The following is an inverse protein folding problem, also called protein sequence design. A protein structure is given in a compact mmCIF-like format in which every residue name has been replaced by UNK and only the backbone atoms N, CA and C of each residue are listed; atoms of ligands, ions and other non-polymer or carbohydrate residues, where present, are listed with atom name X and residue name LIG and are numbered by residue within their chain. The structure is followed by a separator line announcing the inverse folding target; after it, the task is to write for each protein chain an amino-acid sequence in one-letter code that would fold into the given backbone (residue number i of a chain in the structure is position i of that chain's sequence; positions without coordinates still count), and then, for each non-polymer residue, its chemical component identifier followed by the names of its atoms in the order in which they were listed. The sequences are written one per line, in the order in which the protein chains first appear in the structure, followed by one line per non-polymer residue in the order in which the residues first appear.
data_IF_135432922873
#
_entry.id   IF_135432922873
#
_cell.length_a   1.000
_cell.length_b   1.000
_cell.length_c   1.000
_cell.angle_alpha   90.00
_cell.angle_beta   90.00
_cell.angle_gamma   90.00
#
_symmetry.space_group_name_H-M   'P 1'
#
loop_
_entity.id
_entity.type
_entity.pdbx_description
1 polymer ?
#
# COMPACT_ATOMS: atom_id res chain seq x y z
N UNK A 1 15.41 3.59 -11.25
CA UNK A 1 14.81 3.61 -11.62
C UNK A 1 14.37 4.55 -11.74
N UNK A 2 14.36 4.77 -11.84
CA UNK A 2 13.60 5.32 -12.49
C UNK A 2 12.97 5.89 -12.87
N UNK A 3 12.60 6.34 -12.84
CA UNK A 3 11.41 6.61 -12.91
C UNK A 3 10.49 6.17 -13.43
N UNK A 4 10.60 5.94 -13.87
CA UNK A 4 10.01 5.30 -14.24
C UNK A 4 8.94 4.61 -13.12
N UNK A 5 8.39 5.14 -12.87
CA UNK A 5 7.66 4.81 -11.61
C UNK A 5 6.26 4.38 -12.84
N UNK A 6 6.32 5.99 -12.99
CA UNK A 6 4.92 5.56 -13.82
C UNK A 6 4.66 4.53 -14.91
N UNK A 7 5.74 3.73 -15.10
CA UNK A 7 5.75 3.07 -16.36
C UNK A 7 5.30 1.75 -15.44
N UNK A 8 4.12 1.37 -15.69
CA UNK A 8 3.61 -0.26 -15.13
C UNK A 8 4.77 -1.12 -14.67
N UNK A 9 5.49 -1.25 -15.57
CA UNK A 9 6.36 -2.45 -15.81
C UNK A 9 7.48 -2.05 -14.30
N UNK A 10 7.66 -0.90 -13.91
CA UNK A 10 8.39 -0.92 -12.34
C UNK A 10 7.28 -1.30 -11.49
N UNK A 11 6.16 -1.95 -11.35
CA UNK A 11 5.56 -2.04 -10.16
C UNK A 11 5.73 -3.65 -9.83
N UNK A 12 6.09 -4.17 -11.37
CA UNK A 12 6.88 -5.77 -10.92
C UNK A 12 8.39 -6.34 -11.00
N UNK A 13 8.61 -5.87 -9.85
CA UNK A 13 10.35 -5.81 -9.86
C UNK A 13 10.61 -7.64 -9.51
N UNK A 14 9.76 -7.96 -9.09
CA UNK A 14 10.33 -9.56 -9.48
C UNK A 14 8.92 -10.41 -9.96
N UNK A 15 9.20 -11.26 -11.51
CA UNK A 15 8.56 -11.64 -12.08
C UNK A 15 7.49 -12.24 -11.20
N UNK A 16 5.80 -12.01 -11.66
CA UNK A 16 4.68 -12.34 -11.12
C UNK A 16 4.52 -12.18 -9.64
N UNK A 17 5.60 -10.66 -9.32
CA UNK A 17 5.08 -10.03 -7.98
C UNK A 17 4.73 -8.95 -7.99
N UNK A 18 3.35 -8.73 -7.55
CA UNK A 18 2.95 -6.90 -7.74
C UNK A 18 4.07 -6.48 -6.57
N UNK A 19 4.10 -4.86 -7.08
CA UNK A 19 5.05 -3.82 -5.86
C UNK A 19 4.53 -3.97 -4.43
N UNK A 20 3.03 -4.18 -4.47
CA UNK A 20 2.65 -4.09 -2.92
C UNK A 20 2.88 -5.30 -2.21
N UNK A 21 3.03 -5.83 -2.59
CA UNK A 21 3.34 -7.22 -2.35
C UNK A 21 4.98 -7.47 -2.01
N UNK A 22 5.69 -7.23 -2.75
CA UNK A 22 6.89 -6.78 -2.95
C UNK A 22 7.18 -6.15 -1.24
N UNK A 23 6.57 -4.87 -1.07
CA UNK A 23 6.66 -3.97 -0.25
C UNK A 23 6.47 -4.36 1.04
N UNK A 24 4.63 -5.38 1.38
CA UNK A 24 4.33 -5.83 2.48
C UNK A 24 5.89 -6.74 3.24
N UNK A 25 6.80 -7.70 1.97
CA UNK A 25 7.52 -8.88 2.63
C UNK A 25 8.64 -8.04 2.96
N UNK A 26 9.18 -6.86 2.44
CA UNK A 26 10.10 -6.12 3.03
C UNK A 26 9.66 -5.22 4.00
N UNK A 27 8.82 -5.46 4.56
CA UNK A 27 8.69 -4.33 6.20
C UNK A 27 8.62 -5.51 7.30
N UNK A 28 8.75 -4.79 8.25
CA UNK A 28 7.72 -5.75 9.40
C UNK A 28 6.43 -4.89 9.70
N UNK A 29 5.88 -6.11 10.59
CA UNK A 29 4.12 -5.70 10.22
C UNK A 29 3.91 -4.18 10.87
N UNK A 30 4.74 -4.09 11.62
CA UNK A 30 4.65 -2.37 12.37
C UNK A 30 4.86 -1.39 11.49
N UNK A 31 5.75 -1.83 10.23
CA UNK A 31 5.98 -0.70 9.44
C UNK A 31 5.00 -0.66 8.34
N UNK A 32 4.91 -1.61 8.07
CA UNK A 32 3.38 -2.32 7.22
C UNK A 32 2.13 -1.13 7.32
N UNK A 33 2.00 -1.94 8.81
CA UNK A 33 1.21 -0.98 9.36
C UNK A 33 1.14 0.79 9.52
N UNK A 34 2.29 0.92 9.27
CA UNK A 34 2.39 2.63 9.64
C UNK A 34 2.25 3.18 8.19
N UNK A 35 2.87 2.09 6.99
CA UNK A 35 2.51 2.83 5.53
C UNK A 35 1.13 2.65 5.27
N UNK A 36 0.56 1.87 5.45
CA UNK A 36 -0.79 1.72 5.37
C UNK A 36 -1.97 2.88 6.27
N UNK A 37 -1.15 3.23 7.02
CA UNK A 37 -2.08 4.24 7.90
C UNK A 37 -1.72 5.30 7.17
N UNK A 38 -0.67 5.68 6.76
CA UNK A 38 -0.16 6.81 6.56
C UNK A 38 -0.68 7.01 5.23
N UNK A 39 -1.11 5.97 4.34
CA UNK A 39 -1.64 6.37 3.00
C UNK A 39 -3.11 6.92 3.33
N UNK A 40 -3.86 5.86 4.58
CA UNK A 40 -5.75 6.09 4.50
C UNK A 40 -5.81 7.44 4.75
N UNK A 41 -4.38 7.83 6.02
CA UNK A 41 -4.52 9.15 6.26
C UNK A 41 -4.50 10.12 5.40
N UNK A 42 -3.72 10.08 4.29
CA UNK A 42 -3.63 11.06 3.28
C UNK A 42 -4.47 11.21 2.41
N UNK A 43 -5.16 10.03 2.05
CA UNK A 43 -6.47 9.95 1.11
C UNK A 43 -7.46 10.80 1.91
N UNK A 44 -7.82 10.37 3.08
CA UNK A 44 -8.69 10.92 3.96
C UNK A 44 -8.97 12.62 4.23
N UNK A 45 -7.27 12.93 4.31
CA UNK A 45 -7.21 14.68 4.46
C UNK A 45 -7.47 15.55 2.84
N UNK A 46 -7.47 14.52 2.50
CA UNK A 46 -7.07 14.99 0.53
C UNK A 46 -9.08 15.01 0.34
N UNK A 47 -9.40 14.21 0.70
CA UNK A 47 -11.00 14.00 0.26
C UNK A 47 -11.83 14.99 0.04
N UNK A 48 -12.24 15.46 -0.78
CA UNK A 48 -13.18 16.47 -1.40
C UNK A 48 -12.19 17.69 -1.34
N UNK A 49 -10.71 17.11 -1.76
CA UNK A 49 -9.89 18.76 -2.48
C UNK A 49 -9.76 19.12 -3.52
N UNK A 50 -9.46 17.71 -4.11
CA UNK A 50 -8.71 17.68 -5.48
C UNK A 50 -9.24 16.89 -6.20
N UNK A 51 -10.62 16.85 -6.06
CA UNK A 51 -11.06 15.59 -7.12
C UNK A 51 -12.11 15.43 -6.67
N UNK A 52 -12.24 13.92 -7.27
CA UNK A 52 -13.58 13.09 -6.17
C UNK A 52 -13.31 12.47 -5.02
N UNK A 53 -13.69 13.04 -4.01
CA UNK A 53 -14.26 12.62 -2.50
C UNK A 53 -14.25 11.18 -2.42
N UNK A 54 -15.40 10.87 -2.89
CA UNK A 54 -15.52 9.33 -3.23
C UNK A 54 -14.11 8.38 -3.50
N UNK A 55 -13.77 8.63 -4.45
CA UNK A 55 -12.68 8.25 -5.27
C UNK A 55 -11.75 8.29 -4.12
N UNK A 56 -11.27 9.33 -3.45
CA UNK A 56 -10.25 9.28 -2.32
C UNK A 56 -10.53 8.35 -0.90
N UNK A 57 -12.14 8.38 -0.29
CA UNK A 57 -12.43 7.86 0.33
C UNK A 57 -12.28 6.19 0.16
N UNK A 58 -12.37 6.17 -1.26
CA UNK A 58 -12.26 4.26 -1.72
C UNK A 58 -10.93 4.16 -1.56
N UNK A 59 -9.84 4.96 -2.14
CA UNK A 59 -8.49 4.26 -1.84
C UNK A 59 -8.64 4.77 -0.11
N UNK A 60 -8.58 5.19 0.49
CA UNK A 60 -8.36 5.14 2.14
C UNK A 60 -9.09 3.58 2.37
N UNK A 61 -10.46 3.38 1.54
CA UNK A 61 -10.57 1.86 2.25
C UNK A 61 -9.70 1.12 1.63
N UNK A 62 -9.12 0.91 0.36
CA UNK A 62 -8.36 0.17 0.07
C UNK A 62 -6.76 0.07 0.95
N UNK A 63 -6.66 0.79 1.11
CA UNK A 63 -5.49 0.99 1.89
C UNK A 63 -5.76 -0.11 3.45
N UNK A 64 -6.90 0.00 3.90
CA UNK A 64 -7.37 -0.68 5.21
C UNK A 64 -7.52 -2.31 4.73
N UNK A 65 -7.97 -2.58 3.61
CA UNK A 65 -8.37 -4.02 3.20
C UNK A 65 -6.37 -4.55 2.91
N UNK A 66 -5.60 -3.97 2.32
CA UNK A 66 -4.54 -3.91 2.03
C UNK A 66 -3.65 -4.40 3.54
N UNK A 67 -4.22 -3.58 4.14
CA UNK A 67 -3.21 -3.99 5.50
C UNK A 67 -3.12 -5.33 5.84
N UNK A 68 -4.55 -6.12 6.27
CA UNK A 68 -5.35 -6.95 6.40
C UNK A 68 -4.70 -8.25 5.51
N UNK A 69 -4.87 -7.53 4.34
CA UNK A 69 -4.61 -8.73 3.84
C UNK A 69 -2.96 -9.28 3.72
N UNK A 70 -2.01 -8.38 3.80
CA UNK A 70 -0.72 -8.70 3.34
C UNK A 70 0.16 -8.25 4.52
N UNK A 71 -0.80 -8.47 5.85
CA UNK A 71 0.25 -8.45 6.94
C UNK A 71 0.69 -9.50 7.34
N UNK A 72 0.35 -10.78 7.48
CA UNK A 72 1.14 -12.29 6.95
C UNK A 72 2.39 -12.41 6.66
N UNK A 73 2.51 -11.29 5.41
CA UNK A 73 3.91 -11.38 4.68
C UNK A 73 4.80 -10.59 4.92
N UNK A 74 4.50 -9.85 6.00
CA UNK A 74 5.82 -9.10 6.54
C UNK A 74 6.43 -9.97 7.00
N UNK A 75 7.97 -9.66 7.45
CA UNK A 75 8.67 -10.40 7.92
C UNK A 75 8.81 -9.88 9.39
N UNK A 76 9.08 -11.32 10.57
CA UNK A 76 8.77 -11.02 11.39
C UNK A 76 7.62 -10.49 12.11
N UNK A 77 6.53 -10.88 11.19
CA UNK A 77 5.21 -10.96 11.55
C UNK A 77 4.83 -12.26 12.66
N UNK A 78 4.07 -12.61 13.19
CA UNK A 78 3.75 -13.32 14.42
C UNK A 78 3.34 -14.87 13.51
N UNK A 79 3.66 -15.70 14.15
CA UNK A 79 3.40 -17.13 13.45
C UNK A 79 1.49 -17.29 13.75
N UNK A 80 0.79 -17.03 13.32
CA UNK A 80 -0.41 -17.45 13.92
C UNK A 80 -0.82 -18.14 13.11
#
# INVERSE_FOLDING_TARGET
MTDNIKNPQHYQLIEGHESITIIARSMTQEQWKGFCLGNIIKYRLRAGKKGDMYDDIGKADFYKELYELHKGLCWGAPNE
#
